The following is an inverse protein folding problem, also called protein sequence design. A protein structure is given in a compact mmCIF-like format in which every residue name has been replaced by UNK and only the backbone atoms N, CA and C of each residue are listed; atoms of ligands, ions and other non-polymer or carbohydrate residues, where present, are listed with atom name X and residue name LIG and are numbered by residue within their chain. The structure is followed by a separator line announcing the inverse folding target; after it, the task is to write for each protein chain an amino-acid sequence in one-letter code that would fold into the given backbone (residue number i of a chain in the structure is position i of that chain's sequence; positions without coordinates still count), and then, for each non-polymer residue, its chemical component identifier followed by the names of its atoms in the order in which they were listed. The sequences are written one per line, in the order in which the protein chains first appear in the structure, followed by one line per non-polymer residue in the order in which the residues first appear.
data_IF_987691798202
#
_entry.id   IF_987691798202
#
_cell.length_a   1.000
_cell.length_b   1.000
_cell.length_c   1.000
_cell.angle_alpha   90.00
_cell.angle_beta   90.00
_cell.angle_gamma   90.00
#
_symmetry.space_group_name_H-M   'P 1'
#
loop_
_entity.id
_entity.type
_entity.pdbx_description
1 polymer ?
#
# COMPACT_ATOMS: atom_id res chain seq x y z
N UNK A 1 2.88 38.06 0.87
CA UNK A 1 1.76 36.61 0.59
C UNK A 1 2.27 35.53 1.78
N UNK A 2 1.38 35.51 2.70
CA UNK A 2 1.87 34.86 3.74
C UNK A 2 1.17 33.39 3.84
N UNK A 3 2.64 32.17 3.65
CA UNK A 3 2.04 30.86 4.05
C UNK A 3 1.60 30.72 5.21
N UNK A 4 0.27 30.40 4.61
CA UNK A 4 -1.26 29.70 6.46
C UNK A 4 -0.16 28.58 6.28
N UNK A 5 0.64 28.58 7.30
CA UNK A 5 1.04 27.49 8.78
C UNK A 5 -0.45 26.83 8.91
N UNK A 6 -1.09 25.68 7.55
CA UNK A 6 -2.15 24.59 8.82
C UNK A 6 -1.74 24.40 9.85
N UNK A 7 -2.15 24.76 10.79
CA UNK A 7 -1.60 24.08 12.21
C UNK A 7 -2.47 22.84 12.52
N UNK A 8 -1.59 21.47 12.42
CA UNK A 8 -1.77 20.22 12.53
C UNK A 8 -2.33 20.05 13.66
N UNK A 9 -3.52 19.90 13.61
CA UNK A 9 -4.68 19.56 14.89
C UNK A 9 -4.07 18.24 15.50
N UNK A 10 -3.34 18.25 16.18
CA UNK A 10 -2.92 16.68 16.87
C UNK A 10 -3.68 16.42 17.70
N UNK A 11 -4.24 15.64 17.62
CA UNK A 11 -5.92 15.52 18.88
C UNK A 11 -5.12 13.67 19.69
N UNK A 12 -4.76 13.71 21.00
CA UNK A 12 -4.59 12.52 21.79
C UNK A 12 -6.77 11.94 22.04
N UNK A 13 -5.94 10.64 21.30
CA UNK A 13 -7.20 9.70 21.52
C UNK A 13 -6.64 8.34 22.19
N UNK A 14 -7.56 7.53 22.98
CA UNK A 14 -7.59 6.79 23.20
C UNK A 14 -8.49 5.51 22.55
N UNK A 15 -7.50 4.44 21.73
CA UNK A 15 -8.49 3.18 20.69
C UNK A 15 -8.22 2.13 22.00
N UNK A 16 -8.99 1.40 22.09
CA UNK A 16 -9.27 0.76 22.87
C UNK A 16 -7.96 0.63 24.36
N UNK A 17 -7.12 0.03 24.06
CA UNK A 17 -6.66 0.58 25.89
C UNK A 17 -5.26 1.08 25.26
N UNK A 18 -4.78 1.61 23.71
CA UNK A 18 -3.51 2.25 23.65
C UNK A 18 -3.91 4.02 23.10
N UNK A 19 -3.08 4.11 23.78
CA UNK A 19 -3.52 5.76 23.13
C UNK A 19 -2.51 6.54 22.03
N UNK A 20 -2.97 7.00 20.46
CA UNK A 20 -2.67 7.71 20.04
C UNK A 20 -2.53 9.04 20.11
N UNK A 21 -1.27 10.09 19.28
CA UNK A 21 -1.70 11.04 18.68
C UNK A 21 -1.56 11.66 17.57
N UNK A 22 -2.51 11.66 17.01
CA UNK A 22 -2.97 11.58 15.27
C UNK A 22 -3.19 12.59 14.84
N UNK A 23 -3.25 13.11 13.39
CA UNK A 23 -3.66 13.82 12.88
C UNK A 23 -5.05 13.86 12.07
N UNK A 24 -5.65 14.02 13.16
CA UNK A 24 -7.26 14.01 12.57
C UNK A 24 -7.92 14.17 11.28
N UNK A 25 -7.24 15.37 11.00
CA UNK A 25 -7.67 16.07 9.56
C UNK A 25 -7.24 14.99 8.55
N UNK A 26 -6.18 13.86 8.56
CA UNK A 26 -6.61 12.65 7.91
C UNK A 26 -7.37 11.60 7.68
N UNK A 27 -8.03 11.34 8.84
CA UNK A 27 -8.87 10.39 9.47
C UNK A 27 -10.35 10.98 9.23
N UNK A 28 -11.40 11.06 8.66
CA UNK A 28 -12.73 11.88 8.61
C UNK A 28 -13.72 10.96 9.92
N UNK A 29 -13.54 10.25 9.90
CA UNK A 29 -14.42 9.31 10.80
C UNK A 29 -13.60 9.71 12.13
N UNK A 30 -12.54 9.81 12.42
CA UNK A 30 -12.08 10.30 13.49
C UNK A 30 -12.15 11.85 14.04
N UNK A 31 -11.87 12.60 12.94
CA UNK A 31 -12.29 14.46 12.98
C UNK A 31 -13.97 13.89 13.61
N UNK A 32 -14.83 13.68 12.86
CA UNK A 32 -15.92 13.55 12.91
C UNK A 32 -16.68 13.08 14.60
N UNK A 33 -15.88 11.84 14.89
CA UNK A 33 -15.55 11.36 16.41
C UNK A 33 -15.69 12.31 17.18
N UNK A 34 -14.76 12.60 17.08
CA UNK A 34 -13.99 13.83 18.20
C UNK A 34 -14.88 15.22 18.39
N UNK A 35 -15.28 15.70 17.56
CA UNK A 35 -16.47 16.96 17.06
C UNK A 35 -17.72 15.90 17.91
N UNK A 36 -18.47 15.06 17.98
CA UNK A 36 -19.31 14.97 18.53
C UNK A 36 -18.89 14.59 19.66
N UNK A 37 -18.16 13.95 20.23
CA UNK A 37 -17.60 13.98 21.78
C UNK A 37 -17.58 15.50 22.29
N UNK A 38 -16.74 15.98 21.85
CA UNK A 38 -16.57 17.41 22.63
C UNK A 38 -17.79 18.66 22.54
N UNK A 39 -19.12 18.13 21.97
CA UNK A 39 -19.84 18.72 21.94
C UNK A 39 -21.07 18.11 22.81
N UNK A 40 -20.65 16.66 23.18
CA UNK A 40 -21.93 16.04 24.08
C UNK A 40 -21.27 15.41 25.08
N UNK A 41 -19.44 16.42 26.06
CA UNK A 41 -19.19 16.04 26.95
C UNK A 41 -18.50 17.38 27.43
N UNK A 42 -19.15 18.12 28.48
CA UNK A 42 -18.47 19.67 28.66
C UNK A 42 -17.46 19.02 29.71
N UNK A 43 -16.91 17.95 30.04
CA UNK A 43 -15.66 18.44 30.87
C UNK A 43 -15.17 16.81 31.18
N UNK A 44 -15.01 15.96 30.05
CA UNK A 44 -14.22 14.87 29.39
C UNK A 44 -12.70 15.30 29.12
N UNK A 45 -11.39 15.17 29.80
CA UNK A 45 -10.45 15.52 29.11
C UNK A 45 -9.59 14.16 28.30
N UNK A 46 -10.28 13.12 28.12
CA UNK A 46 -10.04 12.30 26.96
C UNK A 46 -10.73 12.26 26.04
N UNK A 47 -10.32 11.45 24.80
CA UNK A 47 -11.17 11.01 23.81
C UNK A 47 -11.27 9.42 24.02
N UNK A 48 -12.44 8.53 23.90
CA UNK A 48 -12.30 7.03 23.97
C UNK A 48 -12.88 6.84 22.77
N UNK A 49 -12.56 5.61 22.26
CA UNK A 49 -12.99 5.06 20.94
C UNK A 49 -12.52 3.39 21.72
N UNK A 50 -13.67 2.95 21.03
CA UNK A 50 -13.64 1.16 20.98
C UNK A 50 -12.23 0.51 20.15
N UNK A 51 -11.62 -0.48 20.25
CA UNK A 51 -10.91 -0.86 19.57
C UNK A 51 -11.34 -1.34 17.61
N UNK A 52 -9.97 -0.57 17.04
CA UNK A 52 -10.28 -0.71 15.72
C UNK A 52 -9.44 -1.78 15.28
N UNK A 53 -9.74 -2.73 14.64
CA UNK A 53 -8.87 -3.44 13.99
C UNK A 53 -7.57 -2.91 13.14
N UNK A 54 -6.33 -3.65 13.67
CA UNK A 54 -5.06 -3.09 13.35
C UNK A 54 -5.03 -1.33 12.78
N UNK A 55 -5.75 -0.69 13.26
CA UNK A 55 -5.51 0.78 13.75
C UNK A 55 -3.91 1.41 13.82
N UNK A 56 -3.05 0.60 14.03
CA UNK A 56 -1.87 1.08 14.64
C UNK A 56 -1.00 0.78 12.87
N UNK A 57 -1.65 -0.09 12.55
CA UNK A 57 -1.02 -0.80 10.72
C UNK A 57 -1.74 0.41 10.16
N UNK A 58 -2.77 0.90 10.12
CA UNK A 58 -3.21 1.70 9.09
C UNK A 58 -3.14 2.81 9.50
N UNK A 59 -2.97 3.81 10.62
CA UNK A 59 -1.88 5.06 10.61
C UNK A 59 -0.81 4.78 10.69
N UNK A 60 0.04 3.43 10.55
CA UNK A 60 1.53 3.66 9.90
C UNK A 60 1.71 4.19 9.03
N UNK A 61 1.09 3.50 7.72
CA UNK A 61 0.58 3.98 6.46
C UNK A 61 0.39 4.83 5.83
N UNK A 62 -0.69 5.41 6.67
CA UNK A 62 -1.01 6.77 6.55
C UNK A 62 -0.16 7.88 6.65
N UNK A 63 0.84 7.31 7.70
CA UNK A 63 1.63 8.68 8.06
C UNK A 63 3.19 8.45 7.80
N UNK A 64 3.70 7.06 7.01
CA UNK A 64 4.78 6.64 6.73
C UNK A 64 4.79 6.34 5.06
N UNK A 65 3.29 6.34 4.83
CA UNK A 65 3.43 5.54 3.25
C UNK A 65 2.68 3.73 3.37
N UNK A 66 1.83 3.62 2.41
CA UNK A 66 1.34 2.20 2.43
C UNK A 66 2.27 1.15 1.99
N UNK A 67 3.56 1.18 1.90
CA UNK A 67 4.54 0.35 1.52
C UNK A 67 4.71 -0.23 3.04
N UNK A 68 4.14 0.15 4.17
CA UNK A 68 4.11 -0.21 5.18
C UNK A 68 3.59 -1.06 5.94
N UNK A 69 2.45 -0.81 5.03
CA UNK A 69 1.40 -2.26 5.67
C UNK A 69 1.49 -3.34 4.96
N UNK A 70 2.16 -4.16 3.80
CA UNK A 70 2.58 -5.15 3.23
C UNK A 70 4.00 -5.66 4.54
N UNK A 71 4.82 -4.52 4.93
CA UNK A 71 5.80 -4.99 5.95
C UNK A 71 5.54 -4.99 7.21
N UNK A 72 4.37 -5.06 7.73
CA UNK A 72 3.64 -5.06 9.01
C UNK A 72 2.66 -6.29 9.18
N UNK A 73 2.07 -6.47 8.18
CA UNK A 73 1.66 -7.95 7.83
C UNK A 73 2.13 -8.93 7.41
N UNK A 74 1.77 -10.01 7.54
CA UNK A 74 2.97 -11.57 7.34
C UNK A 74 1.65 -11.76 6.01
N UNK A 75 1.83 -12.40 4.71
CA UNK A 75 1.65 -12.62 3.31
C UNK A 75 0.01 -13.18 3.51
N UNK A 76 -0.84 -12.93 3.92
CA UNK A 76 -1.84 -13.28 4.45
C UNK A 76 -2.76 -12.32 3.95
N UNK A 77 -4.27 -12.83 2.65
CA UNK A 77 -4.70 -11.44 2.31
C UNK A 77 -5.70 -11.61 3.29
N UNK A 78 -6.22 -12.37 4.22
CA UNK A 78 -6.93 -11.86 4.92
C UNK A 78 -6.72 -10.59 6.51
N UNK A 79 -6.01 -10.71 6.33
CA UNK A 79 -5.33 -9.89 7.37
C UNK A 79 -4.96 -8.48 6.76
N UNK A 80 -4.92 -8.25 5.33
CA UNK A 80 -5.41 -7.18 4.52
C UNK A 80 -6.79 -7.33 3.74
N UNK A 81 -7.94 -7.92 3.98
CA UNK A 81 -8.97 -7.43 4.04
C UNK A 81 -9.42 -6.82 5.20
N UNK A 82 -9.07 -7.14 6.59
CA UNK A 82 -9.68 -6.60 7.45
C UNK A 82 -8.49 -5.34 7.73
N UNK A 83 -7.30 -5.05 7.04
CA UNK A 83 -6.97 -3.67 7.41
C UNK A 83 -7.60 -2.90 6.13
N UNK A 84 -7.95 -3.09 4.63
CA UNK A 84 -8.72 -2.89 4.08
C UNK A 84 -10.17 -2.28 4.59
N UNK A 85 -10.54 -3.05 5.28
CA UNK A 85 -12.03 -2.01 5.86
C UNK A 85 -11.80 -1.82 7.05
N UNK A 86 -10.90 -1.49 7.78
CA UNK A 86 -10.53 -0.51 8.99
C UNK A 86 -10.22 0.78 8.02
N UNK A 87 -9.57 1.31 6.96
CA UNK A 87 -9.11 2.45 6.29
C UNK A 87 -10.66 2.92 5.52
N UNK A 88 -11.63 1.99 5.34
CA UNK A 88 -13.23 2.21 4.69
C UNK A 88 -13.84 2.44 5.72
N UNK A 89 -13.83 1.94 6.95
CA UNK A 89 -14.25 2.69 8.13
C UNK A 89 -14.03 3.89 8.78
N UNK A 90 -12.55 3.99 8.60
CA UNK A 90 -12.25 5.41 8.99
C UNK A 90 -12.50 6.26 8.00
N UNK A 91 -13.14 6.34 6.54
CA UNK A 91 -13.07 6.91 5.86
C UNK A 91 -11.88 7.74 5.13
N UNK A 92 -10.92 6.88 5.17
CA UNK A 92 -9.91 7.26 4.42
C UNK A 92 -9.90 6.95 3.19
N UNK A 93 -9.32 8.13 2.37
CA UNK A 93 -8.88 7.61 0.47
C UNK A 93 -7.67 7.37 0.41
N UNK A 94 -7.72 5.80 0.33
CA UNK A 94 -6.48 5.23 0.31
C UNK A 94 -6.00 5.65 -1.23
N UNK A 95 -6.93 5.76 -2.31
CA UNK A 95 -6.62 5.99 -3.34
C UNK A 95 -5.99 7.29 -3.42
N UNK A 96 -6.63 8.36 -2.87
CA UNK A 96 -6.37 10.04 -3.38
C UNK A 96 -6.92 10.18 -4.73
N UNK A 97 -8.24 9.87 -4.95
CA UNK A 97 -9.18 9.85 -5.94
C UNK A 97 -8.45 9.01 -7.17
N UNK A 98 -7.15 8.13 -7.37
CA UNK A 98 -6.74 7.74 -8.71
C UNK A 98 -7.66 7.03 -8.85
N UNK A 99 -7.53 6.30 -10.45
CA UNK A 99 -7.97 5.66 -11.06
C UNK A 99 -7.27 4.22 -11.56
N UNK A 100 -7.83 3.34 -11.30
CA UNK A 100 -6.61 2.49 -12.05
C UNK A 100 -5.40 2.79 -13.25
N UNK A 101 -6.08 3.22 -14.02
CA UNK A 101 -4.76 3.79 -15.05
C UNK A 101 -3.54 4.54 -14.42
N UNK A 102 -4.19 5.36 -13.52
CA UNK A 102 -3.19 6.48 -12.79
C UNK A 102 -2.26 5.41 -11.98
N UNK A 103 -3.01 4.22 -11.26
CA UNK A 103 -2.57 3.83 -10.25
C UNK A 103 -1.14 2.54 -11.07
N UNK A 104 -1.59 2.42 -12.13
CA UNK A 104 -0.78 1.36 -13.20
C UNK A 104 0.43 2.30 -13.53
N UNK A 105 0.41 3.60 -14.03
CA UNK A 105 1.07 4.24 -14.18
C UNK A 105 2.44 4.62 -13.24
N UNK A 106 1.85 4.91 -11.91
CA UNK A 106 2.15 4.88 -10.74
C UNK A 106 3.12 3.89 -10.02
N UNK A 107 2.84 2.51 -10.41
CA UNK A 107 3.41 1.34 -10.27
C UNK A 107 4.98 1.34 -11.12
N UNK A 108 4.96 1.80 -12.34
CA UNK A 108 6.09 1.98 -13.11
C UNK A 108 6.79 3.13 -12.94
N UNK A 109 6.89 3.85 -11.88
CA UNK A 109 7.62 4.83 -11.25
C UNK A 109 8.51 4.57 -10.87
N UNK A 110 8.70 3.08 -10.61
CA UNK A 110 9.91 2.72 -9.71
C UNK A 110 11.09 2.10 -10.53
N UNK A 111 10.79 1.93 -11.97
CA UNK A 111 11.73 1.65 -13.21
C UNK A 111 12.56 3.02 -13.27
N UNK A 112 13.78 2.84 -13.43
CA UNK A 112 15.00 3.64 -13.40
C UNK A 112 14.36 4.02 -15.17
N UNK A 113 14.82 5.22 -15.09
CA UNK A 113 14.71 5.83 -16.78
C UNK A 113 16.79 6.34 -17.50
N UNK A 114 16.47 6.35 -18.90
CA UNK A 114 17.93 6.80 -19.25
C UNK A 114 17.35 8.09 -20.06
N UNK A 115 18.17 8.81 -19.47
CA UNK A 115 18.00 10.44 -20.53
C UNK A 115 19.13 10.15 -21.18
N UNK A 116 18.50 10.50 -22.86
CA UNK A 116 19.74 10.00 -24.25
C UNK A 116 19.82 11.12 -23.94
N UNK A 117 19.23 12.45 -23.70
CA UNK A 117 19.93 14.05 -24.18
C UNK A 117 20.97 14.34 -22.82
N UNK A 118 20.80 14.27 -21.82
CA UNK A 118 21.74 14.23 -20.65
C UNK A 118 22.71 13.29 -20.13
N UNK A 119 22.63 12.07 -20.57
CA UNK A 119 23.40 10.81 -20.61
C UNK A 119 23.45 10.32 -19.33
N UNK A 120 22.42 10.68 -18.82
CA UNK A 120 22.00 10.19 -17.08
C UNK A 120 21.10 8.96 -16.92
N UNK A 121 21.44 8.31 -15.74
CA UNK A 121 20.42 7.53 -15.49
C UNK A 121 19.19 8.25 -14.41
N UNK A 122 17.82 8.13 -14.66
CA UNK A 122 16.83 8.73 -13.33
C UNK A 122 16.53 7.75 -12.86
N UNK A 123 16.90 7.91 -11.80
CA UNK A 123 16.56 6.96 -10.56
C UNK A 123 15.19 7.12 -10.57
N UNK A 124 14.85 5.70 -10.44
CA UNK A 124 13.32 5.09 -10.22
C UNK A 124 12.74 5.55 -8.83
N UNK A 125 11.69 6.16 -8.82
CA UNK A 125 11.00 6.62 -7.29
C UNK A 125 10.28 4.84 -6.58
N UNK A 126 11.02 3.75 -6.12
CA UNK A 126 10.53 2.80 -5.47
C UNK A 126 9.61 2.83 -4.21
N UNK A 127 10.07 3.96 -4.06
CA UNK A 127 9.10 4.28 -2.47
C UNK A 127 7.29 4.40 -2.79
N UNK A 128 7.38 5.44 -3.95
CA UNK A 128 6.11 5.86 -4.95
C UNK A 128 5.11 4.67 -4.80
N UNK A 129 5.97 3.78 -6.10
CA UNK A 129 5.72 2.69 -6.88
C UNK A 129 5.31 1.53 -5.68
N UNK A 130 5.79 0.98 -4.09
CA UNK A 130 5.36 0.65 -3.16
C UNK A 130 4.13 0.88 -2.22
N UNK A 131 4.53 1.69 -2.76
CA UNK A 131 3.09 2.58 -1.70
C UNK A 131 1.66 2.92 -2.88
N UNK A 132 1.78 2.90 -4.18
CA UNK A 132 1.17 2.43 -5.29
C UNK A 132 0.37 0.93 -5.07
N UNK A 133 0.96 0.16 -4.58
CA UNK A 133 1.14 -1.51 -4.68
C UNK A 133 -0.09 -1.45 -3.56
N UNK A 134 0.43 -1.03 -2.93
CA UNK A 134 -1.00 -0.94 -1.85
C UNK A 134 -2.48 -0.32 -2.49
N UNK A 135 -2.04 0.75 -2.96
CA UNK A 135 -3.84 1.16 -3.49
C UNK A 135 -4.48 0.31 -4.95
N UNK A 136 -2.92 -0.45 -5.22
CA UNK A 136 -4.22 -1.36 -6.42
C UNK A 136 -4.30 -2.35 -5.64
N UNK A 137 -3.59 -2.74 -4.26
CA UNK A 137 -4.74 -4.01 -3.59
C UNK A 137 -5.89 -3.37 -2.97
N UNK A 138 -6.39 -2.57 -2.98
CA UNK A 138 -7.16 -1.76 -2.10
C UNK A 138 -8.12 -1.40 -2.81
N UNK A 139 -7.98 -1.00 -4.20
CA UNK A 139 -8.99 -1.25 -5.15
C UNK A 139 -9.26 -2.63 -5.57
N UNK A 140 -8.43 -3.70 -5.57
CA UNK A 140 -9.10 -4.93 -5.94
C UNK A 140 -9.80 -5.41 -4.63
N UNK A 141 -9.92 -5.36 -3.82
CA UNK A 141 -10.69 -5.49 -2.69
C UNK A 141 -12.12 -4.61 -2.10
N UNK A 142 -11.57 -3.21 -2.41
CA UNK A 142 -13.12 -2.86 -2.38
C UNK A 142 -13.48 -1.88 -3.25
N UNK A 143 -12.90 -2.24 -4.27
CA UNK A 143 -12.99 -1.28 -5.63
C UNK A 143 -14.08 -1.45 -6.16
N UNK A 144 -15.26 -0.19 -6.79
CA UNK A 144 -16.39 -0.76 -7.56
C UNK A 144 -15.72 -0.48 -8.94
N UNK A 145 -16.17 -1.50 -9.74
CA UNK A 145 -15.85 -1.73 -11.03
C UNK A 145 -17.01 -1.21 -11.59
N UNK A 146 -17.02 -0.27 -12.94
CA UNK A 146 -17.93 0.14 -13.56
C UNK A 146 -18.55 -1.27 -15.08
N UNK A 147 -17.44 -1.88 -15.44
CA UNK A 147 -17.20 -2.92 -16.18
C UNK A 147 -16.11 -4.10 -15.95
N UNK A 148 -16.83 -4.86 -14.86
CA UNK A 148 -16.01 -5.89 -14.82
C UNK A 148 -15.16 -6.66 -15.79
N UNK A 149 -15.43 -6.74 -17.00
CA UNK A 149 -14.50 -7.51 -17.86
C UNK A 149 -13.19 -6.41 -17.99
N UNK A 150 -13.67 -5.08 -18.59
CA UNK A 150 -12.48 -4.66 -19.23
C UNK A 150 -11.72 -3.88 -18.09
N UNK A 151 -12.07 -3.72 -16.70
CA UNK A 151 -11.51 -3.50 -15.09
C UNK A 151 -10.63 -4.50 -14.81
N UNK A 152 -11.09 -5.93 -15.07
CA UNK A 152 -10.73 -6.57 -14.92
C UNK A 152 -9.30 -7.08 -15.51
N UNK A 153 -9.32 -6.84 -16.93
CA UNK A 153 -7.95 -6.98 -18.27
C UNK A 153 -6.72 -5.54 -17.55
N UNK A 154 -7.32 -4.31 -17.36
CA UNK A 154 -6.74 -3.59 -17.06
C UNK A 154 -5.92 -3.54 -15.49
N UNK A 155 -6.32 -4.73 -14.22
CA UNK A 155 -6.06 -4.98 -13.12
C UNK A 155 -5.09 -5.92 -13.49
N UNK A 156 -5.71 -6.60 -14.34
CA UNK A 156 -4.68 -7.92 -14.73
C UNK A 156 -3.41 -7.36 -14.93
N UNK A 157 -2.92 -6.49 -15.69
CA UNK A 157 -1.98 -6.01 -16.62
C UNK A 157 -0.75 -5.52 -15.81
N UNK A 158 -1.56 -4.57 -14.49
CA UNK A 158 -1.17 -3.85 -13.57
C UNK A 158 -0.71 -4.82 -12.13
N UNK A 159 -1.25 -6.27 -12.01
CA UNK A 159 -0.83 -7.27 -11.30
C UNK A 159 0.19 -8.18 -11.81
N UNK A 160 -0.06 -8.75 -13.45
CA UNK A 160 1.42 -9.24 -14.12
C UNK A 160 2.55 -8.39 -14.09
N UNK A 161 2.41 -6.45 -14.12
CA UNK A 161 3.79 -6.01 -14.18
C UNK A 161 4.17 -6.14 -12.59
N UNK A 162 3.24 -6.16 -11.59
CA UNK A 162 4.29 -5.67 -9.93
C UNK A 162 4.64 -7.58 -9.58
N UNK A 163 3.66 -8.39 -10.12
CA UNK A 163 4.16 -9.89 -10.02
C UNK A 163 5.86 -9.56 -10.70
N UNK A 164 5.87 -9.27 -11.78
CA UNK A 164 7.61 -9.50 -12.82
C UNK A 164 8.44 -8.34 -12.51
N UNK A 165 8.20 -7.84 -11.39
CA UNK A 165 9.55 -6.98 -11.24
C UNK A 165 9.83 -6.94 -9.11
N UNK A 166 10.06 -8.37 -9.51
CA UNK A 166 10.73 -8.77 -8.15
C UNK A 166 11.96 -7.50 -7.27
N UNK A 167 12.90 -7.00 -8.58
CA UNK A 167 13.74 -5.80 -7.47
C UNK A 167 12.82 -4.54 -6.97
N UNK A 168 11.82 -4.58 -7.43
CA UNK A 168 11.20 -2.93 -7.16
C UNK A 168 10.20 -3.45 -5.91
N UNK A 169 9.53 -5.04 -6.18
CA UNK A 169 8.41 -5.23 -5.31
C UNK A 169 8.63 -6.59 -4.61
N UNK A 170 8.66 -6.50 -3.29
CA UNK A 170 9.31 -7.76 -2.73
C UNK A 170 7.93 -9.00 -2.71
N UNK A 171 8.38 -10.29 -2.46
CA UNK A 171 7.50 -11.42 -2.26
C UNK A 171 6.23 -10.94 -1.27
N UNK A 172 6.02 -11.29 -0.63
CA UNK A 172 4.95 -10.80 0.35
C UNK A 172 3.91 -9.72 -0.35
N UNK A 173 4.62 -8.09 -0.67
CA UNK A 173 3.24 -7.93 -1.98
C UNK A 173 2.75 -8.45 -2.77
N UNK A 174 3.71 -9.03 -3.51
CA UNK A 174 3.83 -9.34 -4.64
C UNK A 174 2.74 -10.61 -4.49
N UNK A 175 2.69 -11.76 -3.69
CA UNK A 175 1.97 -13.20 -3.34
C UNK A 175 0.49 -12.16 -2.76
N UNK A 176 0.20 -11.20 -1.96
CA UNK A 176 -1.10 -10.92 -1.70
C UNK A 176 -1.75 -10.00 -2.29
N UNK A 177 -1.11 -8.81 -3.30
CA UNK A 177 -1.59 -8.36 -4.30
C UNK A 177 -2.34 -9.49 -5.73
N UNK A 178 -1.40 -10.42 -5.89
CA UNK A 178 -2.00 -11.52 -6.79
C UNK A 178 -2.88 -12.60 -6.18
N UNK A 179 -2.99 -12.61 -4.87
CA UNK A 179 -3.92 -13.95 -4.12
C UNK A 179 -5.55 -13.02 -4.38
N UNK A 180 -5.32 -11.56 -3.97
CA UNK A 180 -6.96 -10.62 -3.99
C UNK A 180 -7.05 -10.62 -5.40
N UNK A 181 -6.01 -10.59 -6.72
CA UNK A 181 -6.80 -10.86 -8.05
C UNK A 181 -7.67 -11.97 -8.32
N UNK A 182 -6.93 -12.50 -7.93
CA UNK A 182 -6.83 -14.37 -7.95
C UNK A 182 -8.79 -14.50 -7.25
N UNK A 183 -8.81 -14.02 -6.05
CA UNK A 183 -10.21 -14.04 -5.09
C UNK A 183 -11.10 -13.49 -6.02
N UNK A 184 -10.81 -12.18 -6.59
CA UNK A 184 -11.96 -11.39 -6.95
C UNK A 184 -12.19 -11.30 -8.09
N UNK A 185 -11.59 -11.69 -9.32
CA UNK A 185 -11.84 -12.01 -10.26
C UNK A 185 -11.60 -13.30 -11.00
N UNK A 186 -12.47 -13.42 -12.12
CA UNK A 186 -12.51 -14.96 -12.90
C UNK A 186 -11.37 -14.93 -14.17
N UNK A 187 -10.55 -15.51 -14.06
CA UNK A 187 -9.50 -15.04 -14.85
C UNK A 187 -9.35 -16.72 -15.94
N UNK A 188 -8.46 -16.76 -17.13
CA UNK A 188 -8.40 -17.64 -17.68
C UNK A 188 -7.31 -18.47 -17.45
N UNK A 189 -6.93 -19.71 -18.18
CA UNK A 189 -6.06 -20.54 -17.96
C UNK A 189 -5.06 -19.87 -18.64
N UNK A 190 -5.06 -18.97 -19.08
CA UNK A 190 -3.54 -18.34 -20.11
C UNK A 190 -2.98 -16.86 -18.59
N UNK A 191 -4.35 -16.49 -18.26
CA UNK A 191 -3.83 -15.35 -17.67
C UNK A 191 -3.42 -15.60 -15.90
N UNK A 192 -3.45 -17.00 -15.71
CA UNK A 192 -2.74 -18.14 -14.75
C UNK A 192 -1.35 -18.49 -14.80
N UNK A 193 -1.47 -19.36 -15.95
CA UNK A 193 -0.22 -19.50 -16.77
C UNK A 193 0.67 -18.54 -16.57
N UNK A 194 0.72 -16.99 -17.20
CA UNK A 194 1.60 -15.98 -16.77
C UNK A 194 1.78 -15.64 -15.76
N UNK A 195 0.53 -15.91 -14.90
CA UNK A 195 0.85 -15.27 -13.23
C UNK A 195 2.17 -16.30 -12.36
N UNK A 196 1.84 -17.70 -12.79
CA UNK A 196 2.39 -18.94 -12.30
C UNK A 196 3.78 -19.25 -12.94
N UNK A 197 4.11 -17.98 -13.83
CA UNK A 197 5.79 -18.19 -14.50
C UNK A 197 6.29 -17.34 -13.92
N UNK A 198 5.75 -16.43 -12.47
CA UNK A 198 6.64 -15.72 -11.60
C UNK A 198 6.48 -16.03 -10.06
N UNK A 199 5.44 -16.88 -10.10
CA UNK A 199 6.13 -18.02 -8.83
C UNK A 199 6.96 -18.18 -8.40
N UNK A 200 7.68 -18.98 -9.73
CA UNK A 200 8.86 -20.09 -9.62
C UNK A 200 10.46 -19.50 -8.69
N UNK A 201 10.27 -19.14 -7.44
CA UNK A 201 11.11 -18.80 -6.22
C UNK A 201 11.23 -20.24 -5.86
N UNK A 202 12.48 -20.53 -5.34
CA UNK A 202 13.33 -21.06 -4.08
C UNK A 202 12.53 -21.10 -3.22
N UNK A 203 12.24 -22.08 -2.33
CA UNK A 203 11.67 -21.68 -0.60
C UNK A 203 12.82 -21.10 -0.11
N UNK A 204 14.52 -21.42 -0.18
CA UNK A 204 14.77 -20.59 0.33
C UNK A 204 15.50 -19.25 0.05
N UNK A 205 15.15 -18.76 -1.48
CA UNK A 205 15.13 -17.28 -1.38
C UNK A 205 14.23 -16.73 -1.24
N UNK A 206 12.89 -17.52 -1.28
CA UNK A 206 11.45 -17.40 -0.47
C UNK A 206 11.75 -16.30 0.88
N UNK A 207 12.22 -17.17 1.70
CA UNK A 207 12.72 -17.09 2.94
C UNK A 207 13.70 -15.77 3.22
N UNK A 208 14.56 -16.09 2.27
CA UNK A 208 15.59 -15.06 2.25
C UNK A 208 14.92 -13.05 1.92
N UNK A 209 14.27 -13.46 0.76
CA UNK A 209 12.89 -12.25 0.65
C UNK A 209 12.57 -11.59 1.65
N UNK A 210 11.63 -12.62 2.52
CA UNK A 210 10.96 -12.27 3.48
C UNK A 210 11.21 -11.89 4.66
N UNK A 211 12.09 -12.38 4.93
CA UNK A 211 13.57 -11.33 6.44
C UNK A 211 14.25 -10.74 5.95
N UNK A 212 14.12 -10.04 4.45
CA UNK A 212 14.91 -8.34 4.16
C UNK A 212 13.33 -7.49 4.36
N UNK A 213 12.03 -8.05 3.88
CA UNK A 213 10.89 -7.27 3.92
C UNK A 213 10.70 -6.65 4.95
N UNK A 214 11.46 -7.08 6.14
CA UNK A 214 11.23 -6.43 7.58
C UNK A 214 12.28 -5.58 7.98
N UNK A 215 13.31 -5.27 7.49
CA UNK A 215 14.32 -4.73 8.22
C UNK A 215 14.68 -3.23 6.86
N UNK A 216 14.21 -1.87 8.07
CA UNK A 216 14.80 -0.58 7.61
C UNK A 216 14.35 -0.03 6.38
N UNK A 217 14.44 1.23 6.20
CA UNK A 217 13.89 1.99 5.30
C UNK A 217 14.80 2.66 4.16
N UNK A 218 16.37 1.85 3.69
CA UNK A 218 16.58 2.21 2.42
C UNK A 218 17.36 0.82 2.19
N UNK A 219 16.80 0.22 1.33
CA UNK A 219 17.77 -0.99 0.72
C UNK A 219 18.41 -0.57 0.16
N UNK A 220 19.81 -0.62 0.41
CA UNK A 220 21.38 -0.04 -0.10
C UNK A 220 21.07 -0.72 -1.23
N UNK A 221 21.18 -0.14 -2.20
CA UNK A 221 21.23 -0.81 -4.10
C UNK A 221 22.71 -1.45 -3.85
N UNK A 222 22.33 -2.88 -3.67
CA UNK A 222 23.76 -3.79 -3.95
C UNK A 222 23.68 -4.19 -5.60
N UNK A 223 24.71 -3.66 -5.79
CA UNK A 223 24.78 -3.62 -7.59
C UNK A 223 25.56 -4.99 -7.02
N UNK A 224 24.52 -6.07 -7.44
CA UNK A 224 25.04 -7.43 -8.44
C UNK A 224 26.06 -6.98 -9.31
N UNK A 225 27.22 -6.54 -9.20
CA UNK A 225 28.35 -6.30 -10.81
C UNK A 225 28.58 -7.87 -11.54
N UNK A 226 27.44 -8.08 -11.88
CA UNK A 226 27.74 -9.68 -12.95
C UNK A 226 28.83 -9.23 -13.81
N UNK A 227 30.06 -9.14 -13.52
CA UNK A 227 31.40 -9.62 -14.24
C UNK A 227 30.57 -10.57 -15.71
N UNK A 228 29.97 -9.36 -16.65
CA UNK A 228 30.38 -10.65 -18.22
C UNK A 228 31.71 -10.71 -18.51
N UNK A 229 32.22 -11.53 -18.26
CA UNK A 229 33.94 -12.09 -20.01
C UNK A 229 32.72 -12.66 -20.18
N UNK A 230 32.50 -12.32 -21.74
CA UNK A 230 32.91 -13.02 -22.98
C UNK A 230 33.34 -12.14 -23.57
#
# INVERSE_FOLDING_TARGET
MSKSLQSTSRTAIRVGDVRYVIDISKIPYMASFVDFQANAKTQSTEFVHEPIPLFDIALKGLESGYRHCFRSLPADLSQHHVLCEAYDYLRIDVLGGQSINEIFSDLKSGQSDYDREERRKIKGNKSKARDTAFKLLYSILLGDFNDETKDSAEVFNAVLYLVSHSATFKWRTRSVVRAAYEERFVFSEKQKAALDKWEKMDAAKLAEEDAGDVTTEEESDCYYDSDYSI
#
